data_IF_214084303028
#
_entry.id   IF_214084303028
#
_cell.length_a   1.000
_cell.length_b   1.000
_cell.length_c   1.000
_cell.angle_alpha   90.00
_cell.angle_beta   90.00
_cell.angle_gamma   90.00
#
_symmetry.space_group_name_H-M   'P 1'
#
loop_
_entity.id
_entity.type
_entity.pdbx_description
1 polymer ?
#
# COMPACT_ATOMS: atom_id res chain seq x y z
N UNK A 1 43.84 -37.92 29.23
CA UNK A 1 42.79 -37.99 27.96
C UNK A 1 41.82 -36.95 28.20
N UNK A 2 41.25 -36.88 29.38
CA UNK A 2 39.60 -35.48 29.88
C UNK A 2 39.95 -34.33 29.38
N UNK A 3 41.79 -33.76 29.13
CA UNK A 3 42.10 -32.41 28.86
C UNK A 3 42.34 -32.57 27.59
N UNK A 4 42.30 -33.55 26.96
CA UNK A 4 42.89 -33.30 25.27
C UNK A 4 40.95 -33.29 24.81
N UNK A 5 40.28 -33.93 25.13
CA UNK A 5 39.18 -33.92 24.94
C UNK A 5 38.49 -32.65 25.01
N UNK A 6 38.91 -31.81 26.28
CA UNK A 6 38.32 -30.22 26.30
C UNK A 6 38.56 -29.45 25.35
N UNK A 7 39.84 -29.39 25.15
CA UNK A 7 40.61 -28.26 24.65
C UNK A 7 39.65 -28.82 22.68
N UNK A 8 39.58 -30.07 22.34
CA UNK A 8 39.19 -30.86 20.90
C UNK A 8 37.62 -30.07 20.65
N UNK A 9 36.65 -30.02 21.64
CA UNK A 9 35.51 -28.84 22.19
C UNK A 9 35.37 -28.02 21.91
N UNK A 10 36.40 -27.51 22.69
CA UNK A 10 36.79 -25.83 22.39
C UNK A 10 36.71 -25.70 21.04
N UNK A 11 37.67 -26.22 20.37
CA UNK A 11 38.35 -25.82 19.29
C UNK A 11 37.16 -26.14 18.11
N UNK A 12 36.42 -27.15 18.20
CA UNK A 12 35.20 -27.19 17.37
C UNK A 12 34.16 -25.88 17.58
N UNK A 13 33.94 -25.62 18.69
CA UNK A 13 32.90 -24.82 18.92
C UNK A 13 33.64 -23.30 18.08
N UNK A 14 34.67 -22.89 18.08
CA UNK A 14 35.57 -21.48 17.65
C UNK A 14 35.62 -21.68 16.33
N UNK A 15 35.55 -22.75 15.63
CA UNK A 15 35.46 -22.96 14.14
C UNK A 15 34.20 -23.26 13.82
N UNK A 16 33.07 -23.78 14.40
CA UNK A 16 31.94 -23.18 14.24
C UNK A 16 31.18 -21.80 14.29
N UNK A 17 32.01 -21.02 14.77
CA UNK A 17 31.20 -19.79 15.05
C UNK A 17 32.34 -18.89 14.44
N UNK A 18 33.27 -19.42 13.83
CA UNK A 18 34.14 -18.71 12.64
C UNK A 18 33.55 -19.00 10.85
N UNK A 19 33.10 -19.78 11.02
CA UNK A 19 32.43 -20.64 9.03
C UNK A 19 31.01 -20.25 8.78
N UNK A 20 30.21 -19.81 9.56
CA UNK A 20 29.02 -18.75 9.98
C UNK A 20 29.37 -17.39 9.91
N UNK A 21 30.05 -17.05 9.18
CA UNK A 21 29.59 -15.35 9.16
C UNK A 21 28.06 -14.83 9.55
N UNK A 22 27.94 -13.86 10.71
CA UNK A 22 26.69 -13.25 10.35
C UNK A 22 26.52 -13.34 9.13
N UNK A 23 24.90 -13.22 9.07
CA UNK A 23 24.42 -12.96 7.51
C UNK A 23 24.79 -11.82 7.65
N UNK A 24 25.91 -11.36 6.26
CA UNK A 24 25.91 -9.77 6.10
C UNK A 24 24.84 -9.51 5.43
N UNK A 25 23.82 -8.67 6.05
CA UNK A 25 22.31 -8.25 5.53
C UNK A 25 23.26 -7.51 4.47
N UNK A 26 22.81 -7.71 2.95
CA UNK A 26 23.30 -7.38 1.44
C UNK A 26 22.58 -5.95 1.69
N UNK A 27 23.40 -4.69 2.26
CA UNK A 27 23.56 -3.69 1.92
C UNK A 27 23.18 -3.46 0.28
N UNK A 28 21.81 -4.16 -0.35
CA UNK A 28 21.54 -3.73 -1.25
C UNK A 28 21.68 -2.11 -0.70
N UNK A 29 22.32 -1.15 -2.00
CA UNK A 29 22.00 0.05 -2.45
C UNK A 29 20.43 -0.07 -3.41
N UNK A 30 19.85 -0.63 -2.42
CA UNK A 30 18.34 -0.29 -2.88
C UNK A 30 18.14 0.88 -3.19
N UNK A 31 18.66 0.92 -4.57
CA UNK A 31 17.80 2.36 -4.97
C UNK A 31 16.88 2.28 -5.20
N UNK A 32 15.88 3.14 -4.23
CA UNK A 32 14.40 3.33 -4.45
C UNK A 32 13.58 4.02 -6.01
N UNK A 33 13.37 3.11 -6.70
CA UNK A 33 12.62 3.90 -7.72
C UNK A 33 10.98 4.95 -7.04
N UNK A 34 11.71 5.83 -8.00
CA UNK A 34 11.28 6.77 -7.87
C UNK A 34 9.92 7.18 -8.69
N UNK A 35 9.68 6.09 -9.69
CA UNK A 35 8.57 6.61 -10.61
C UNK A 35 8.20 4.90 -10.99
N UNK A 36 6.84 4.69 -11.10
CA UNK A 36 6.56 3.61 -12.12
C UNK A 36 5.61 4.03 -13.51
N UNK A 37 6.18 3.88 -14.30
CA UNK A 37 6.24 3.99 -15.64
C UNK A 37 5.80 5.97 -15.65
N UNK A 38 4.30 6.64 -15.81
CA UNK A 38 4.29 7.98 -15.64
C UNK A 38 4.07 8.74 -13.90
N UNK A 39 3.60 7.21 -13.33
CA UNK A 39 3.27 7.55 -11.85
C UNK A 39 4.96 8.03 -10.93
N UNK A 40 4.99 9.36 -10.20
CA UNK A 40 5.95 9.33 -9.34
C UNK A 40 5.64 8.73 -8.24
N UNK A 41 6.32 8.09 -7.64
CA UNK A 41 6.22 7.33 -6.07
C UNK A 41 7.30 8.38 -5.17
N UNK A 42 6.71 8.61 -4.19
CA UNK A 42 7.02 9.69 -3.01
C UNK A 42 7.04 8.76 -1.79
N UNK A 43 7.40 9.12 -0.60
CA UNK A 43 6.68 8.55 0.60
C UNK A 43 5.26 9.58 0.81
N UNK A 44 4.84 8.72 1.21
CA UNK A 44 4.81 7.71 2.08
C UNK A 44 4.90 6.40 1.46
N UNK A 45 4.51 6.55 0.24
CA UNK A 45 4.79 4.93 -0.64
C UNK A 45 6.12 4.73 -0.94
N UNK A 46 6.18 3.27 -1.12
CA UNK A 46 7.49 2.58 -1.76
C UNK A 46 6.92 1.62 -2.46
N UNK A 47 8.27 1.16 -3.22
CA UNK A 47 7.74 0.22 -4.53
C UNK A 47 8.87 -1.05 -4.04
N UNK A 48 9.89 -0.63 -3.56
CA UNK A 48 10.73 -1.51 -3.62
C UNK A 48 11.17 -1.87 -2.16
N UNK A 49 11.78 -2.85 -1.33
CA UNK A 49 12.21 -3.29 -0.04
C UNK A 49 12.69 -2.35 0.71
N UNK A 50 12.51 -1.66 1.57
CA UNK A 50 12.74 -1.23 2.87
C UNK A 50 12.70 0.51 2.23
N UNK A 51 12.08 0.77 1.10
CA UNK A 51 12.09 2.06 0.73
C UNK A 51 10.27 2.75 1.09
N UNK A 52 10.16 3.78 1.40
CA UNK A 52 8.82 4.62 1.83
C UNK A 52 8.57 4.75 3.51
N UNK A 53 7.17 4.29 3.48
CA UNK A 53 6.76 4.37 4.94
C UNK A 53 6.41 2.79 5.06
N UNK A 54 7.33 2.09 6.00
CA UNK A 54 7.05 0.52 6.68
C UNK A 54 5.15 -0.01 6.95
N UNK A 55 4.33 1.17 7.34
CA UNK A 55 3.11 0.99 7.45
C UNK A 55 2.33 0.49 5.57
N UNK A 56 3.30 0.94 4.68
CA UNK A 56 2.80 0.85 3.38
C UNK A 56 3.61 -0.23 2.76
N UNK A 57 4.16 -0.65 3.16
CA UNK A 57 4.71 -1.85 2.71
C UNK A 57 4.13 -2.77 1.79
N UNK A 58 4.51 -3.00 0.35
CA UNK A 58 3.39 -4.34 0.62
C UNK A 58 2.05 -3.77 -0.68
N UNK A 59 1.73 -2.63 -0.28
CA UNK A 59 0.92 -1.76 -1.19
C UNK A 59 0.42 -1.70 -2.01
N UNK A 60 1.97 -1.16 -2.92
CA UNK A 60 2.12 -0.78 -4.57
C UNK A 60 2.91 -2.04 -5.02
N UNK A 61 2.60 -2.18 -6.35
CA UNK A 61 3.25 -3.18 -6.79
C UNK A 61 3.29 -2.48 -8.62
N UNK A 62 5.02 -2.87 -8.50
CA UNK A 62 5.12 -2.07 -10.19
C UNK A 62 5.58 -2.71 -10.83
N UNK A 63 4.76 -2.61 -12.23
CA UNK A 63 5.03 -3.77 -13.37
C UNK A 63 5.71 -2.95 -14.41
N UNK A 64 4.59 -2.74 -15.29
CA UNK A 64 4.68 -1.70 -16.79
C UNK A 64 3.63 -0.54 -15.90
N UNK A 65 2.73 -0.74 -15.56
CA UNK A 65 1.53 0.12 -14.46
C UNK A 65 1.75 -0.63 -13.13
N UNK A 66 1.33 0.95 -12.79
CA UNK A 66 1.15 0.83 -10.54
C UNK A 66 0.32 0.16 -10.21
N UNK A 67 0.04 -0.56 -9.35
CA UNK A 67 -0.93 -1.24 -8.66
C UNK A 67 -1.30 -1.31 -7.20
N UNK A 68 -2.34 -0.74 -6.88
CA UNK A 68 -2.33 -0.43 -5.72
C UNK A 68 -3.37 -2.46 -4.84
N UNK A 69 -2.50 -3.29 -4.18
CA UNK A 69 -2.65 -4.36 -3.46
C UNK A 69 -3.73 -4.32 -2.97
N UNK A 70 -4.79 -5.43 -2.60
CA UNK A 70 -5.71 -5.07 -1.85
C UNK A 70 -5.71 -6.63 -1.45
N UNK A 71 -6.50 -7.43 -0.10
CA UNK A 71 -7.10 -8.42 -0.40
C UNK A 71 -8.38 -8.97 -1.15
N UNK A 72 -9.06 -8.25 -1.98
CA UNK A 72 -10.02 -8.28 -3.35
C UNK A 72 -9.06 -8.28 -4.17
N UNK A 73 -7.82 -7.58 -4.67
CA UNK A 73 -7.08 -8.04 -5.95
C UNK A 73 -6.24 -6.85 -6.19
N UNK A 74 -6.14 -6.55 -7.83
CA UNK A 74 -5.00 -5.48 -7.87
C UNK A 74 -5.58 -4.63 -8.49
N UNK A 75 -5.70 -3.17 -8.10
CA UNK A 75 -6.67 -1.84 -8.59
C UNK A 75 -5.45 -0.85 -9.41
N UNK A 76 -6.09 -0.16 -10.70
CA UNK A 76 -4.87 0.42 -11.44
C UNK A 76 -4.61 1.48 -10.79
N UNK A 77 -3.37 2.00 -9.97
CA UNK A 77 -3.80 3.33 -9.90
C UNK A 77 -3.22 4.55 -10.99
N UNK A 78 -4.43 5.55 -11.04
CA UNK A 78 -4.45 6.39 -12.15
C UNK A 78 -3.81 7.43 -12.16
N UNK A 79 -3.48 7.93 -10.79
CA UNK A 79 -2.84 9.24 -10.20
C UNK A 79 -3.07 9.25 -8.99
N UNK A 80 -1.73 9.68 -8.15
CA UNK A 80 -1.57 10.31 -6.95
C UNK A 80 -1.28 11.53 -6.87
N UNK A 81 -2.11 12.76 -6.00
CA UNK A 81 -1.83 13.72 -5.18
C UNK A 81 -1.30 14.00 -4.25
N UNK A 82 0.08 14.11 -4.12
CA UNK A 82 0.81 14.08 -2.83
C UNK A 82 0.64 15.51 -1.93
N UNK A 83 -0.13 16.44 -2.60
CA UNK A 83 -0.28 17.64 -1.92
C UNK A 83 -1.87 17.39 -1.17
N UNK A 84 -2.83 16.80 -1.77
CA UNK A 84 -3.87 16.19 -1.00
C UNK A 84 -3.99 15.17 -0.33
N UNK A 85 -2.99 14.25 -0.15
CA UNK A 85 -2.71 12.74 0.26
C UNK A 85 -4.11 12.22 -0.29
N UNK A 86 -4.53 12.26 -1.66
CA UNK A 86 -5.33 11.29 -2.38
C UNK A 86 -4.57 10.42 -3.68
N UNK A 87 -5.40 9.31 -3.63
CA UNK A 87 -4.60 8.32 -4.56
C UNK A 87 -6.17 8.23 -5.23
N UNK A 88 -5.94 7.97 -7.03
CA UNK A 88 -7.11 7.64 -7.61
C UNK A 88 -6.91 6.12 -8.26
N UNK A 89 -7.59 5.09 -7.74
CA UNK A 89 -7.43 3.48 -8.72
C UNK A 89 -8.51 3.19 -9.21
N UNK A 90 -8.53 2.57 -10.28
CA UNK A 90 -9.73 1.92 -11.34
C UNK A 90 -9.85 0.50 -10.52
N UNK A 91 -10.86 -0.05 -10.31
CA UNK A 91 -11.41 -1.32 -10.33
C UNK A 91 -11.20 -2.03 -11.80
N UNK A 92 -10.79 -2.78 -12.36
CA UNK A 92 -11.50 -3.06 -13.54
C UNK A 92 -12.59 -4.50 -13.61
N UNK A 93 -13.22 -4.62 -12.11
CA UNK A 93 -14.08 -5.36 -12.01
C UNK A 93 -15.56 -5.09 -12.02
N UNK A 94 -15.79 -3.06 -11.47
CA UNK A 94 -16.29 -2.53 -11.18
C UNK A 94 -16.45 -2.04 -12.51
N UNK A 95 -18.29 -2.16 -12.76
CA UNK A 95 -19.06 -1.40 -13.82
C UNK A 95 -18.80 -0.17 -14.53
N UNK A 96 -19.20 0.37 -15.57
CA UNK A 96 -19.10 2.09 -15.70
C UNK A 96 -20.03 1.98 -17.50
N UNK A 97 -20.02 2.94 -17.45
CA UNK A 97 -21.24 3.31 -18.33
C UNK A 97 -21.02 2.46 -20.06
N UNK A 98 -20.15 2.14 -20.04
CA UNK A 98 -19.96 1.18 -21.52
C UNK A 98 -19.62 -0.15 -20.83
N UNK A 99 -19.29 -0.96 -19.78
CA UNK A 99 -19.18 -1.92 -18.99
C UNK A 99 -20.01 -2.25 -18.27
N UNK A 100 -20.31 -3.47 -18.80
CA UNK A 100 -21.04 -4.24 -17.53
C UNK A 100 -20.10 -5.06 -16.73
N UNK A 101 -20.06 -5.16 -15.36
CA UNK A 101 -18.73 -6.57 -15.34
C UNK A 101 -19.18 -7.12 -13.83
N UNK A 102 -19.12 -8.54 -13.34
CA UNK A 102 -19.77 -9.51 -12.66
C UNK A 102 -19.08 -8.56 -11.66
N UNK A 103 -19.69 -9.65 -10.49
CA UNK A 103 -20.31 -9.55 -9.22
C UNK A 103 -18.57 -9.38 -8.89
N UNK A 104 -18.22 -8.42 -7.74
CA UNK A 104 -16.89 -7.88 -7.17
C UNK A 104 -17.11 -7.49 -6.05
N UNK A 105 -16.39 -8.24 -4.90
CA UNK A 105 -16.18 -7.01 -3.91
C UNK A 105 -14.75 -6.27 -3.23
N UNK A 106 -15.11 -4.83 -3.56
CA UNK A 106 -13.84 -4.28 -3.14
C UNK A 106 -13.75 -4.23 -1.25
N UNK A 107 -12.58 -5.21 -1.20
CA UNK A 107 -12.56 -5.29 -0.04
C UNK A 107 -10.61 -4.89 0.73
N UNK A 108 -10.61 -4.09 1.07
CA UNK A 108 -9.32 -3.69 1.76
C UNK A 108 -9.18 -4.42 3.22
N UNK A 109 -7.86 -4.66 3.58
CA UNK A 109 -7.15 -4.95 4.93
C UNK A 109 -7.79 -4.03 5.73
N UNK A 110 -7.54 -4.52 7.79
CA UNK A 110 -7.51 -3.81 8.51
C UNK A 110 -6.74 -2.56 8.26
N UNK A 111 -5.34 -2.68 7.98
CA UNK A 111 -4.26 -1.46 8.38
C UNK A 111 -4.69 -0.95 6.82
N UNK A 112 -4.99 -1.50 5.64
CA UNK A 112 -5.47 -0.59 4.61
C UNK A 112 -6.41 0.27 4.81
N UNK A 113 -7.67 0.24 5.69
CA UNK A 113 -8.97 1.09 5.99
C UNK A 113 -8.37 1.82 6.87
N UNK A 114 -6.85 1.49 7.87
CA UNK A 114 -6.71 2.73 8.50
C UNK A 114 -5.95 3.80 8.17
N UNK A 115 -4.91 3.53 6.67
CA UNK A 115 -4.24 4.33 6.63
C UNK A 115 -4.20 4.57 4.94
N UNK A 116 -4.90 4.03 4.23
CA UNK A 116 -5.70 4.41 2.70
C UNK A 116 -6.88 3.64 2.66
N UNK A 117 -8.07 4.38 3.35
CA UNK A 117 -9.45 4.29 2.52
C UNK A 117 -10.07 5.14 1.57
N UNK A 118 -11.09 4.90 1.11
CA UNK A 118 -11.83 5.50 0.22
C UNK A 118 -12.31 6.57 1.20
N UNK A 119 -12.14 7.62 -0.03
CA UNK A 119 -12.29 9.54 0.59
C UNK A 119 -13.82 9.42 0.07
N UNK A 120 -14.48 10.17 1.33
CA UNK A 120 -15.84 10.30 1.55
C UNK A 120 -16.52 10.50 0.09
N UNK A 121 -15.87 11.33 -0.49
CA UNK A 121 -16.38 11.76 -2.05
C UNK A 121 -16.19 10.77 -3.04
N UNK A 122 -15.61 9.49 -2.72
CA UNK A 122 -16.21 8.12 -3.58
C UNK A 122 -17.47 7.94 -2.94
N UNK A 123 -18.16 8.06 -4.24
CA UNK A 123 -19.78 7.05 -3.80
C UNK A 123 -19.75 5.85 -4.57
N UNK A 124 -20.01 4.91 -4.26
CA UNK A 124 -20.40 3.93 -4.25
C UNK A 124 -22.12 3.31 -4.85
N UNK A 125 -22.20 3.38 -6.10
CA UNK A 125 -23.46 2.83 -6.84
C UNK A 125 -23.56 1.41 -6.82
N UNK A 126 -24.61 0.54 -5.96
CA UNK A 126 -25.21 -0.59 -6.01
C UNK A 126 -26.23 -0.87 -6.92
N UNK A 127 -25.77 -1.59 -8.10
CA UNK A 127 -26.99 -1.60 -9.01
C UNK A 127 -27.74 -3.07 -9.07
N UNK A 128 -28.91 -2.68 -9.66
CA UNK A 128 -30.16 -3.93 -9.80
C UNK A 128 -29.38 -4.91 -8.69
N UNK A 129 -30.51 -4.43 -7.50
CA UNK A 129 -30.56 -4.66 -6.36
C UNK A 129 -32.07 -5.50 -6.32
N UNK A 130 -32.46 -6.25 -5.68
CA UNK A 130 -33.58 -7.56 -5.28
C UNK A 130 -34.38 -6.17 -4.30
N UNK A 131 -35.93 -6.36 -4.83
CA UNK A 131 -36.72 -5.86 -3.77
C UNK A 131 -36.70 -6.49 -2.41
N UNK A 132 -35.86 -7.45 -1.78
CA UNK A 132 -35.57 -7.91 -0.80
C UNK A 132 -34.02 -7.77 -0.07
N UNK A 133 -33.28 -6.84 -1.08
CA UNK A 133 -32.21 -6.34 -0.99
C UNK A 133 -32.38 -5.80 0.80
N UNK A 134 -31.65 -6.03 1.93
CA UNK A 134 -31.65 -5.25 2.83
C UNK A 134 -31.59 -3.60 3.22
N UNK A 135 -30.87 -3.17 2.13
CA UNK A 135 -30.77 -1.71 1.59
C UNK A 135 -31.75 -1.35 1.13
N UNK A 136 -32.84 -2.05 0.23
CA UNK A 136 -34.21 -1.52 0.01
C UNK A 136 -35.01 -1.67 1.07
N UNK A 137 -35.15 -2.40 2.13
CA UNK A 137 -36.44 -2.62 3.17
C UNK A 137 -35.31 -1.93 4.36
N UNK A 138 -34.26 -2.87 5.48
CA UNK A 138 -34.49 -2.64 6.84
C UNK A 138 -33.64 -1.79 7.01
N UNK A 139 -32.15 -1.73 6.08
CA UNK A 139 -31.09 -0.80 5.96
C UNK A 139 -31.24 0.81 5.07
N UNK A 140 -32.33 1.20 4.49
CA UNK A 140 -32.96 1.91 3.64
C UNK A 140 -31.96 3.53 4.08
N UNK A 141 -31.46 3.45 5.54
CA UNK A 141 -31.02 4.73 5.85
C UNK A 141 -28.97 4.85 5.42
N UNK A 142 -28.98 3.60 4.71
CA UNK A 142 -27.47 3.37 4.63
C UNK A 142 -27.27 4.16 2.76
N UNK A 143 -28.59 4.28 1.92
CA UNK A 143 -28.75 4.62 0.83
C UNK A 143 -28.59 6.23 1.45
N UNK A 144 -28.32 7.26 -0.08
CA UNK A 144 -28.11 8.85 0.12
C UNK A 144 -28.63 8.88 -1.18
N UNK A 145 -29.10 10.16 -1.30
CA UNK A 145 -29.51 11.20 -2.44
C UNK A 145 -28.32 11.21 -2.84
N UNK A 146 -27.64 10.82 -4.30
CA UNK A 146 -26.35 11.37 -4.78
C UNK A 146 -26.61 12.67 -5.30
N UNK A 147 -26.71 13.74 -5.02
CA UNK A 147 -26.77 15.00 -5.24
C UNK A 147 -28.24 15.65 -6.43
N UNK A 148 -29.08 14.60 -6.37
CA UNK A 148 -30.37 14.70 -7.10
C UNK A 148 -30.61 13.69 -8.00
N UNK A 149 -29.45 12.87 -8.53
CA UNK A 149 -29.51 11.19 -9.47
C UNK A 149 -30.55 10.42 -9.04
N UNK A 150 -31.05 9.60 -10.34
CA UNK A 150 -31.73 9.00 -9.89
C UNK A 150 -31.60 7.32 -10.76
N UNK A 151 -31.72 6.58 -9.91
CA UNK A 151 -31.49 5.04 -10.97
C UNK A 151 -32.35 5.37 -12.33
N UNK A 152 -33.18 5.83 -12.13
CA UNK A 152 -33.98 5.76 -13.98
C UNK A 152 -32.25 6.48 -14.80
N UNK A 153 -32.39 7.68 -14.49
CA UNK A 153 -31.43 8.54 -15.10
C UNK A 153 -29.92 8.00 -15.43
N UNK A 154 -29.31 6.92 -14.17
CA UNK A 154 -28.53 6.07 -14.35
C UNK A 154 -28.47 5.13 -15.75
N UNK A 155 -29.38 4.38 -15.61
CA UNK A 155 -29.67 3.43 -16.28
C UNK A 155 -30.43 3.21 -17.92
N UNK A 156 -30.87 4.70 -17.83
CA UNK A 156 -31.17 5.31 -18.91
C UNK A 156 -30.04 6.30 -19.83
N UNK A 157 -29.26 7.15 -19.05
CA UNK A 157 -27.99 7.23 -19.74
C UNK A 157 -26.66 6.52 -20.09
N UNK A 158 -26.27 5.62 -18.97
CA UNK A 158 -25.06 4.77 -19.33
C UNK A 158 -25.73 3.16 -20.41
N UNK A 159 -24.83 3.18 -21.94
CA UNK A 159 -25.38 2.03 -22.78
C UNK A 159 -25.42 0.45 -21.85
N UNK A 160 -24.52 0.24 -20.90
CA UNK A 160 -24.60 -0.80 -20.42
C UNK A 160 -25.82 -1.55 -19.07
N UNK A 161 -25.95 0.04 -18.75
CA UNK A 161 -26.71 -0.32 -17.21
C UNK A 161 -28.73 -0.03 -18.13
N UNK A 162 -28.50 0.31 -19.35
CA UNK A 162 -30.29 0.16 -19.70
C UNK A 162 -30.21 -1.38 -20.13
N UNK A 163 -29.43 -2.47 -19.92
CA UNK A 163 -30.38 -3.39 -19.62
C UNK A 163 -31.49 -3.98 -18.48
N UNK A 164 -30.50 -3.35 -17.54
CA UNK A 164 -31.76 -3.30 -16.29
C UNK A 164 -33.10 -2.70 -16.44
N UNK A 165 -33.61 -1.78 -17.49
CA UNK A 165 -34.37 -0.54 -17.30
C UNK A 165 -35.38 -1.94 -18.63
N UNK A 166 -36.29 -2.45 -17.90
CA UNK A 166 -37.08 -3.31 -18.25
C UNK A 166 -38.51 -3.11 -18.66
N UNK A 167 -38.87 -2.79 -19.84
CA UNK A 167 -40.61 -2.48 -19.98
C UNK A 167 -41.67 -3.93 -19.94
N UNK A 168 -41.88 -4.04 -18.48
CA UNK A 168 -43.31 -4.91 -18.79
C UNK A 168 -44.67 -4.29 -19.58
N UNK A 169 -45.13 -5.19 -20.11
CA UNK A 169 -46.77 -4.97 -20.42
C UNK A 169 -47.52 -5.09 -19.39
N UNK A 170 -48.38 -4.33 -19.31
CA UNK A 170 -49.11 -3.94 -17.88
C UNK A 170 -50.64 -3.92 -18.31
N UNK A 171 -51.89 -4.68 -19.26
CA UNK A 171 -52.71 -4.60 -20.20
C UNK A 171 -52.27 -3.73 -21.35
N UNK A 172 -52.83 -2.61 -21.15
CA UNK A 172 -52.76 -1.65 -22.53
C UNK A 172 -51.67 -0.98 -22.66
N UNK A 173 -50.97 -0.69 -21.01
CA UNK A 173 -50.20 0.27 -21.10
C UNK A 173 -48.82 -0.60 -21.29
N UNK A 174 -47.53 0.21 -21.03
CA UNK A 174 -45.79 -0.50 -20.74
C UNK A 174 -45.59 0.14 -19.54
N UNK A 175 -45.12 -0.48 -18.78
CA UNK A 175 -44.61 -0.36 -17.33
C UNK A 175 -43.50 -0.17 -17.58
N UNK A 176 -42.74 0.72 -17.02
CA UNK A 176 -41.04 0.88 -16.76
C UNK A 176 -40.71 0.10 -15.64
N UNK A 177 -39.93 -0.91 -15.18
CA UNK A 177 -39.60 -1.20 -14.32
C UNK A 177 -38.02 -1.30 -14.00
N UNK A 178 -38.21 -0.16 -13.15
CA UNK A 178 -36.36 0.10 -12.71
C UNK A 178 -36.34 -0.87 -11.80
N UNK A 179 -35.35 -1.36 -12.00
CA UNK A 179 -34.38 -2.00 -10.20
C UNK A 179 -34.37 -1.44 -9.18
N UNK A 180 -34.33 -1.43 -8.32
CA UNK A 180 -34.01 -0.52 -7.12
C UNK A 180 -31.74 -0.43 -7.22
N UNK A 181 -31.49 0.95 -6.93
CA UNK A 181 -29.98 1.29 -7.06
C UNK A 181 -30.28 1.98 -5.83
N UNK A 182 -28.52 1.83 -5.27
CA UNK A 182 -28.44 2.20 -3.67
C UNK A 182 -27.27 3.09 -3.94
N UNK A 183 -27.19 4.76 -3.80
CA UNK A 183 -25.38 4.90 -3.68
C UNK A 183 -25.34 4.67 -2.27
N UNK A 184 -24.51 4.73 -1.68
CA UNK A 184 -23.40 4.48 0.03
C UNK A 184 -22.39 4.89 -0.20
N UNK A 185 -21.77 4.56 0.47
CA UNK A 185 -20.24 4.93 1.13
C UNK A 185 -19.83 3.66 1.43
N UNK A 186 -18.19 3.87 1.17
CA UNK A 186 -17.44 2.42 1.19
C UNK A 186 -17.42 1.82 2.86
N UNK A 187 -18.10 2.62 4.26
CA UNK A 187 -18.54 1.56 4.86
C UNK A 187 -19.54 1.25 5.24
N UNK A 188 -20.63 1.05 4.05
CA UNK A 188 -21.47 -0.04 3.73
C UNK A 188 -21.14 -0.98 3.10
N UNK A 189 -20.42 -0.72 2.10
CA UNK A 189 -20.06 -2.25 1.06
C UNK A 189 -18.74 -2.68 1.78
N UNK A 190 -18.00 -2.15 3.07
CA UNK A 190 -16.59 -2.62 3.71
C UNK A 190 -17.32 -3.86 4.82
N UNK A 191 -18.87 -3.37 4.91
CA UNK A 191 -19.11 -4.44 6.21
C UNK A 191 -20.66 -5.51 5.60
N UNK A 192 -21.04 -5.22 4.78
CA UNK A 192 -22.12 -5.79 3.88
C UNK A 192 -21.47 -6.10 2.26
N UNK A 193 -21.07 -7.53 1.67
CA UNK A 193 -20.30 -7.63 0.69
C UNK A 193 -22.06 -7.40 0.08
N UNK A 194 -21.68 -8.18 -1.43
CA UNK A 194 -22.47 -6.94 -2.49
C UNK A 194 -23.78 -8.78 -2.62
N UNK A 195 -23.22 -9.30 -1.89
CA UNK A 195 -23.77 -10.64 -1.76
C UNK A 195 -25.28 -10.73 -0.67
N UNK A 196 -24.91 -10.25 0.37
CA UNK A 196 -25.69 -9.72 1.64
C UNK A 196 -26.07 -8.37 1.06
N UNK A 197 -25.99 -7.30 0.32
CA UNK A 197 -27.02 -6.92 0.15
C UNK A 197 -27.74 -6.76 -1.55
N UNK A 198 -27.86 -8.24 -1.52
CA UNK A 198 -28.05 -8.77 -2.71
C UNK A 198 -28.61 -7.46 -4.11
N UNK A 199 -27.88 -7.20 -4.20
CA UNK A 199 -27.17 -6.35 -5.34
C UNK A 199 -26.51 -7.14 -6.44
N UNK A 200 -26.43 -6.82 -7.75
CA UNK A 200 -25.59 -7.78 -8.92
C UNK A 200 -24.33 -7.31 -9.32
N UNK A 201 -24.19 -6.03 -9.55
CA UNK A 201 -23.02 -4.78 -10.00
C UNK A 201 -23.39 -3.45 -8.67
N UNK A 202 -21.53 -3.21 -9.33
CA UNK A 202 -21.58 -1.71 -8.38
C UNK A 202 -20.58 -0.83 -9.60
N UNK A 203 -20.58 0.20 -9.54
CA UNK A 203 -19.92 1.38 -9.86
C UNK A 203 -19.38 1.76 -8.98
N UNK A 204 -18.19 2.91 -8.96
CA UNK A 204 -17.89 3.73 -7.88
C UNK A 204 -17.80 5.03 -9.07
N UNK A 205 -18.10 6.45 -8.46
CA UNK A 205 -17.64 7.46 -8.83
C UNK A 205 -17.15 8.50 -7.70
N UNK A 206 -16.04 9.54 -8.57
CA UNK A 206 -15.94 10.16 -7.21
C UNK A 206 -16.80 12.04 -7.51
N UNK A 207 -17.02 12.06 -6.45
CA UNK A 207 -17.93 13.15 -6.84
C UNK A 207 -16.95 14.78 -5.91
N UNK A 208 -16.29 14.86 -7.23
CA UNK A 208 -15.75 16.06 -7.36
C UNK A 208 -16.79 17.76 -7.18
N UNK A 209 -18.05 17.47 -6.77
CA UNK A 209 -18.54 18.75 -6.99
C UNK A 209 -19.72 18.72 -8.25
N UNK A 210 -19.25 17.68 -9.60
CA UNK A 210 -19.74 17.43 -10.92
C UNK A 210 -20.78 16.90 -10.63
N UNK A 211 -20.87 16.51 -10.24
CA UNK A 211 -22.72 15.13 -9.93
C UNK A 211 -23.64 16.66 -8.98
N UNK A 212 -23.33 17.74 -8.74
CA UNK A 212 -24.26 18.90 -8.28
C UNK A 212 -24.45 19.63 -9.74
N UNK A 213 -23.75 19.40 -10.47
CA UNK A 213 -24.00 20.63 -11.65
C UNK A 213 -25.15 19.93 -12.56
N UNK A 214 -26.09 20.05 -12.52
CA UNK A 214 -27.51 19.95 -13.29
C UNK A 214 -26.96 19.81 -14.95
N UNK A 215 -26.47 20.16 -15.41
CA UNK A 215 -25.78 19.78 -16.82
C UNK A 215 -25.02 18.47 -16.86
N UNK A 216 -24.22 18.07 -15.57
CA UNK A 216 -23.57 16.38 -15.80
C UNK A 216 -24.30 15.70 -15.85
N UNK A 217 -24.13 14.48 -16.53
CA UNK A 217 -25.15 13.08 -16.54
C UNK A 217 -24.18 12.21 -16.21
N UNK A 218 -24.50 11.07 -15.89
CA UNK A 218 -23.96 9.53 -15.80
C UNK A 218 -22.43 9.22 -17.02
N UNK A 219 -22.66 10.00 -17.88
CA UNK A 219 -21.75 9.61 -18.85
C UNK A 219 -20.79 10.43 -18.86
N UNK A 220 -20.66 11.47 -18.28
CA UNK A 220 -19.45 12.75 -18.03
C UNK A 220 -19.29 12.21 -16.51
N UNK A 221 -19.55 11.53 -15.39
CA UNK A 221 -18.79 11.62 -14.36
C UNK A 221 -17.27 10.75 -14.72
N UNK A 222 -17.26 10.98 -13.28
CA UNK A 222 -15.55 10.83 -12.99
C UNK A 222 -15.52 8.82 -12.47
N UNK A 223 -15.37 8.39 -13.50
CA UNK A 223 -15.59 6.87 -12.62
C UNK A 223 -14.51 6.24 -12.20
N UNK A 224 -14.03 5.79 -10.70
CA UNK A 224 -12.95 5.67 -10.34
C UNK A 224 -13.28 5.11 -8.69
N UNK A 225 -11.95 5.27 -8.15
CA UNK A 225 -11.79 5.14 -6.11
C UNK A 225 -11.22 6.03 -5.95
N UNK A 226 -11.68 7.10 -5.51
CA UNK A 226 -10.25 8.10 -4.80
C UNK A 226 -10.14 7.50 -3.04
N UNK A 227 -8.81 7.57 -2.89
CA UNK A 227 -8.35 7.24 -1.38
C UNK A 227 -8.15 8.02 -1.35
N UNK A 228 -8.06 8.04 0.84
CA UNK A 228 -7.53 9.50 1.26
C UNK A 228 -6.21 8.38 2.04
N UNK A 229 -4.98 9.08 2.11
CA UNK A 229 -4.18 8.41 3.03
C UNK A 229 -3.55 9.43 3.81
N UNK A 230 -3.14 8.75 4.80
CA UNK A 230 -2.20 9.34 5.90
C UNK A 230 -0.55 9.18 5.84
N UNK A 231 -0.37 10.16 5.66
CA UNK A 231 1.64 10.21 5.83
C UNK A 231 1.62 10.39 7.28
N UNK A 232 2.71 9.10 8.09
CA UNK A 232 3.32 9.64 8.67
C UNK A 232 4.97 10.74 8.97
N UNK A 233 3.88 11.36 10.24
CA UNK A 233 5.45 12.20 10.44
C UNK A 233 6.68 11.60 10.82
N UNK A 234 7.36 10.34 10.60
CA UNK A 234 8.65 9.98 11.46
C UNK A 234 9.72 10.00 10.71
N UNK A 235 10.04 11.56 10.81
CA UNK A 235 11.53 11.83 10.57
C UNK A 235 12.01 12.25 9.21
N UNK A 236 10.91 11.73 8.44
CA UNK A 236 11.41 11.37 6.69
C UNK A 236 11.80 13.24 5.73
N UNK A 237 10.92 14.41 6.24
CA UNK A 237 11.01 15.76 6.03
C UNK A 237 12.76 15.74 6.49
N UNK A 238 13.27 15.50 7.69
CA UNK A 238 14.18 15.94 8.01
C UNK A 238 15.84 15.38 7.14
N UNK A 239 14.85 14.06 6.85
CA UNK A 239 16.09 12.89 6.31
C UNK A 239 16.06 13.45 4.49
N UNK A 240 15.42 13.73 4.28
CA UNK A 240 15.01 14.54 2.71
C UNK A 240 15.44 15.84 2.58
N UNK A 241 15.82 16.50 3.91
CA UNK A 241 15.75 18.11 3.99
C UNK A 241 17.56 17.71 3.86
N UNK A 242 18.13 16.72 4.40
CA UNK A 242 19.75 16.69 4.63
C UNK A 242 20.07 15.64 2.79
N UNK A 243 19.37 15.47 2.28
CA UNK A 243 19.52 14.31 1.05
C UNK A 243 19.53 13.17 0.81
N UNK A 244 19.03 12.25 1.82
CA UNK A 244 18.92 11.51 2.16
C UNK A 244 17.25 11.04 1.69
N UNK A 245 17.46 9.91 1.33
CA UNK A 245 16.14 9.03 0.65
C UNK A 245 15.36 8.38 2.04
N UNK A 246 14.01 8.27 2.01
CA UNK A 246 13.25 8.04 3.26
C UNK A 246 12.80 6.36 3.45
N UNK A 247 12.62 5.41 3.94
CA UNK A 247 12.78 4.03 3.91
C UNK A 247 12.71 3.71 5.64
N UNK A 248 12.75 2.07 5.59
CA UNK A 248 13.05 1.12 6.97
C UNK A 248 13.70 0.18 6.43
N UNK A 249 13.96 -0.23 7.57
CA UNK A 249 15.06 -1.76 7.63
C UNK A 249 13.77 -3.15 7.40
N UNK A 250 14.25 -3.46 6.13
CA UNK A 250 12.70 -4.67 5.83
C UNK A 250 12.45 -5.88 6.87
N UNK A 251 13.64 -6.28 7.75
CA UNK A 251 13.54 -7.51 9.33
C UNK A 251 12.98 -6.48 10.12
N UNK A 252 13.53 -5.64 10.10
CA UNK A 252 12.67 -4.71 12.02
C UNK A 252 11.47 -3.88 11.47
N UNK A 253 10.85 -3.73 10.13
CA UNK A 253 10.46 -2.87 9.83
C UNK A 253 9.97 -1.16 10.84
N UNK A 254 11.69 -0.67 11.21
CA UNK A 254 11.46 0.06 11.73
C UNK A 254 12.22 1.45 10.93
N UNK A 255 12.13 2.86 10.81
CA UNK A 255 12.01 3.31 9.95
C UNK A 255 13.87 3.84 9.93
N UNK A 256 14.11 4.10 8.66
CA UNK A 256 15.64 4.52 8.65
C UNK A 256 15.50 5.67 7.40
N UNK A 257 16.85 6.52 7.28
CA UNK A 257 17.24 7.63 6.91
C UNK A 257 18.45 6.77 5.80
N UNK A 258 18.20 6.84 4.56
CA UNK A 258 18.97 6.09 3.75
C UNK A 258 19.90 7.00 3.42
N UNK A 259 21.39 7.23 3.61
CA UNK A 259 22.17 8.17 3.05
C UNK A 259 23.46 7.66 1.52
N UNK A 260 22.87 8.66 0.76
CA UNK A 260 24.01 8.37 -0.44
C UNK A 260 25.72 8.09 0.11
N UNK A 261 26.21 7.24 0.00
CA UNK A 261 27.50 6.36 -0.24
C UNK A 261 28.68 7.83 -0.11
N UNK A 262 29.35 8.00 0.85
CA UNK A 262 30.13 9.28 0.50
C UNK A 262 31.21 8.13 0.40
N UNK A 263 32.03 8.73 -0.61
CA UNK A 263 33.47 8.21 -1.71
C UNK A 263 34.69 8.21 -0.24
N UNK A 264 34.68 8.72 0.80
CA UNK A 264 35.77 9.05 1.21
C UNK A 264 35.48 8.31 3.06
N UNK A 265 33.93 7.44 3.22
CA UNK A 265 33.72 7.20 4.46
C UNK A 265 32.66 5.85 4.48
N UNK A 266 32.97 4.43 4.55
CA UNK A 266 32.04 3.22 4.46
C UNK A 266 31.15 3.76 5.60
N UNK A 267 31.37 4.23 6.74
CA UNK A 267 30.30 4.45 7.70
C UNK A 267 29.84 5.78 7.99
N UNK A 268 29.68 6.48 6.97
CA UNK A 268 28.55 7.08 6.63
C UNK A 268 27.20 6.60 6.35
N UNK A 269 26.95 6.09 6.47
CA UNK A 269 25.83 5.00 5.87
C UNK A 269 25.28 4.47 7.15
N UNK A 270 25.45 5.49 8.38
CA UNK A 270 24.81 4.69 9.48
C UNK A 270 23.59 5.26 9.50
N UNK A 271 22.63 4.21 9.14
CA UNK A 271 21.32 3.48 9.73
C UNK A 271 20.23 3.94 10.90
N UNK A 272 20.50 5.10 11.01
CA UNK A 272 20.13 5.45 12.60
C UNK A 272 18.39 6.74 11.99
N UNK A 273 17.02 5.73 12.52
CA UNK A 273 16.50 7.08 12.37
C UNK A 273 16.40 8.22 12.82
N UNK A 274 17.08 8.52 13.28
CA UNK A 274 17.59 10.21 14.15
C UNK A 274 18.33 11.02 12.96
N UNK A 275 19.61 10.49 12.12
CA UNK A 275 20.31 11.06 11.64
C UNK A 275 19.99 11.80 10.17
N UNK A 276 20.33 13.24 10.06
CA UNK A 276 20.32 13.83 8.57
C UNK A 276 21.76 13.61 8.20
N UNK A 277 21.90 12.99 6.62
CA UNK A 277 22.60 12.81 6.09
C UNK A 277 23.35 13.74 5.42
N UNK A 278 24.59 14.58 6.42
CA UNK A 278 24.76 15.97 6.35
C UNK A 278 26.13 16.51 7.67
N UNK A 279 26.59 15.38 8.10
CA UNK A 279 27.61 15.57 9.51
C UNK A 279 29.21 15.60 8.72
N UNK A 280 29.32 16.72 8.26
CA UNK A 280 30.42 17.50 8.02
C UNK A 280 31.20 17.37 9.34
N UNK A 281 32.00 17.48 9.37
CA UNK A 281 33.29 17.47 11.20
C UNK A 281 33.07 18.63 11.64
N UNK A 282 32.57 18.15 13.18
CA UNK A 282 33.10 18.89 13.79
C UNK A 282 32.27 18.08 15.50
N UNK A 283 32.99 16.51 15.65
CA UNK A 283 33.26 16.38 17.21
C UNK A 283 33.90 15.57 17.48
N UNK A 284 35.25 16.11 17.99
CA UNK A 284 36.02 14.67 18.74
C UNK A 284 34.83 13.79 20.03
N UNK A 285 34.08 13.17 19.09
CA UNK A 285 33.91 11.98 20.19
C UNK A 285 34.24 10.54 19.41
N UNK A 286 35.77 10.09 20.17
CA UNK A 286 36.07 8.81 19.62
C UNK A 286 34.99 7.85 20.62
N UNK A 287 34.39 7.09 19.05
CA UNK A 287 34.44 5.55 19.66
C UNK A 287 35.40 4.97 19.46
N UNK A 288 36.11 4.38 20.34
CA UNK A 288 37.40 3.46 20.70
C UNK A 288 36.51 2.15 19.61
N UNK A 289 36.67 1.88 18.34
CA UNK A 289 36.84 0.63 17.47
C UNK A 289 37.79 -0.22 18.52
N UNK A 290 37.61 -1.16 19.15
CA UNK A 290 38.30 -1.85 19.57
C UNK A 290 39.02 -2.52 18.37
N UNK A 291 39.73 -2.56 17.37
CA UNK A 291 40.31 -3.65 16.74
C UNK A 291 41.06 -4.45 17.09
N UNK A 292 39.83 -5.87 17.44
CA UNK A 292 40.17 -7.16 17.64
C UNK A 292 40.94 -7.97 16.79
N UNK A 293 42.08 -7.75 17.37
CA UNK A 293 43.16 -8.26 16.07
C UNK A 293 43.21 -10.17 16.24
N UNK A 294 42.19 -10.25 15.89
CA UNK A 294 41.93 -12.04 15.94
C UNK A 294 43.18 -12.56 14.89
N UNK A 295 43.92 -12.19 14.29
CA UNK A 295 45.24 -12.19 13.94
C UNK A 295 46.40 -12.86 15.09
N UNK A 296 46.25 -12.08 16.05
CA UNK A 296 47.01 -11.96 17.25
C UNK A 296 46.93 -12.99 18.40
N UNK A 297 45.28 -13.30 18.12
CA UNK A 297 45.04 -14.38 19.37
C UNK A 297 44.72 -15.38 18.61
N UNK A 298 44.90 -15.43 17.31
CA UNK A 298 45.46 -17.20 16.66
C UNK A 298 46.57 -17.26 16.64
N UNK A 299 47.57 -16.37 16.54
CA UNK A 299 48.98 -17.32 16.83
C UNK A 299 49.39 -17.45 18.06
N UNK A 300 48.84 -16.59 19.59
CA UNK A 300 48.90 -17.15 20.82
C UNK A 300 48.71 -18.38 21.13
N UNK A 301 47.12 -18.73 20.70
CA UNK A 301 46.83 -20.03 20.96
C UNK A 301 47.10 -21.35 20.20
N UNK A 302 48.19 -20.81 18.54
CA UNK A 302 48.97 -22.16 17.87
C UNK A 302 50.29 -21.66 18.69
N UNK A 303 50.60 -21.13 19.18
CA UNK A 303 51.71 -21.47 20.55
C UNK A 303 51.48 -21.94 21.45
N UNK A 304 50.41 -21.85 21.89
CA UNK A 304 50.33 -22.36 23.09
C UNK A 304 49.84 -23.97 23.03
N UNK A 305 49.38 -24.06 21.97
CA UNK A 305 48.93 -25.53 21.25
C UNK A 305 50.06 -26.12 21.18
N UNK A 306 51.11 -25.85 20.32
CA UNK A 306 52.29 -26.42 20.03
C UNK A 306 53.03 -26.61 21.23
N UNK A 307 53.12 -25.63 22.69
CA UNK A 307 53.82 -26.02 23.36
C UNK A 307 53.13 -26.79 25.03
N UNK A 308 52.13 -27.20 24.66
CA UNK A 308 51.28 -28.41 25.33
C UNK A 308 51.64 -30.03 24.37
N UNK A 309 52.13 -29.97 23.22
CA UNK A 309 51.83 -31.06 22.28
C UNK A 309 53.44 -31.36 22.75
N UNK A 310 54.75 -30.89 23.09
CA UNK A 310 55.66 -30.49 23.19
C UNK A 310 56.33 -31.36 24.54
#
# INVERSE_FOLDING_TARGET
MTTLLFFFFVFLYTVTTLTFPPLTASGATSSCRTFCGNIPINYPFGIDEGCGSPQFKGMLNCSTDLFFITPSGGYKVQRIDYQKNKMVVFDPAMSTCSILQPHHDFKLSDIQNAVVRPSYDTVFALLNCSTNSPVFNRYRNLCFNASGHSCDELYSSCTSFRIFNTTSPSGNSTVHTTPYCCFTSYDTVRVMSMNILDCSHYTTVIDGGNMRDATTTPLDWSYGIELSYSVPEIGCDRCRKSGGICGFDAETEIFLCQCPASNNNPIASNNNPTRECGGGMTDRGGCNSTNNNYTTLLLAMLMSFLYVIL
#
